data_IF_007833515038
#
_entry.id   IF_007833515038
#
_cell.length_a   1.000
_cell.length_b   1.000
_cell.length_c   1.000
_cell.angle_alpha   90.00
_cell.angle_beta   90.00
_cell.angle_gamma   90.00
#
_symmetry.space_group_name_H-M   'P 1'
#
loop_
_entity.id
_entity.type
_entity.pdbx_description
1 polymer ?
#
# COMPACT_ATOMS: atom_id res chain seq x y z
N UNK A 1 -37.50 53.56 23.88
CA UNK A 1 -37.75 52.15 23.33
C UNK A 1 -37.54 51.53 22.08
N UNK A 2 -38.52 51.97 21.28
CA UNK A 2 -39.09 51.65 19.81
C UNK A 2 -37.54 51.90 19.28
N UNK A 3 -36.86 53.31 19.05
CA UNK A 3 -35.84 53.02 18.53
C UNK A 3 -34.75 52.12 18.76
N UNK A 4 -34.21 51.61 19.89
CA UNK A 4 -33.17 51.12 20.25
C UNK A 4 -33.78 49.28 19.52
N UNK A 5 -35.12 48.77 19.86
CA UNK A 5 -35.65 47.77 19.08
C UNK A 5 -35.14 47.42 17.41
N UNK A 6 -35.09 48.55 16.59
CA UNK A 6 -34.97 48.77 15.16
C UNK A 6 -33.49 48.59 15.03
N UNK A 7 -32.80 49.76 15.86
CA UNK A 7 -31.24 49.35 15.82
C UNK A 7 -30.89 47.75 16.02
N UNK A 8 -31.50 46.99 16.77
CA UNK A 8 -30.74 46.03 17.01
C UNK A 8 -31.34 44.65 16.10
N UNK A 9 -32.26 44.83 15.30
CA UNK A 9 -33.60 43.76 14.41
C UNK A 9 -32.22 44.42 13.01
N UNK A 10 -32.02 45.57 12.80
CA UNK A 10 -31.03 46.01 11.40
C UNK A 10 -29.52 45.54 11.68
N UNK A 11 -29.07 44.97 12.68
CA UNK A 11 -27.85 44.27 13.23
C UNK A 11 -27.62 43.18 12.79
N UNK A 12 -29.74 42.40 13.51
CA UNK A 12 -29.42 41.22 13.36
C UNK A 12 -29.31 40.46 11.64
N UNK A 13 -29.65 41.61 10.46
CA UNK A 13 -30.16 41.40 9.69
C UNK A 13 -28.91 41.44 9.05
N UNK A 14 -28.03 42.25 9.09
CA UNK A 14 -26.87 42.52 8.70
C UNK A 14 -26.14 41.30 8.96
N UNK A 15 -26.01 40.54 10.02
CA UNK A 15 -25.22 39.28 10.29
C UNK A 15 -25.43 38.07 10.10
N UNK A 16 -26.91 37.99 8.81
CA UNK A 16 -27.86 37.37 8.48
C UNK A 16 -27.44 36.86 6.79
N UNK A 17 -26.95 38.29 6.53
CA UNK A 17 -26.77 38.75 4.97
C UNK A 17 -25.73 38.73 5.03
N UNK A 18 -24.50 38.44 6.06
CA UNK A 18 -23.47 38.33 5.73
C UNK A 18 -22.70 36.62 6.06
N UNK A 19 -23.60 35.90 6.57
CA UNK A 19 -23.23 34.34 6.96
C UNK A 19 -24.14 34.12 5.66
N UNK A 20 -25.05 34.63 4.86
CA UNK A 20 -25.83 33.67 3.47
C UNK A 20 -24.72 34.09 2.66
N UNK A 21 -24.41 35.31 2.69
CA UNK A 21 -22.91 36.08 1.55
C UNK A 21 -21.92 35.10 1.47
N UNK A 22 -20.71 34.73 3.09
CA UNK A 22 -20.09 33.60 2.96
C UNK A 22 -20.53 32.28 2.74
N UNK A 23 -21.14 31.86 3.25
CA UNK A 23 -22.21 30.71 2.57
C UNK A 23 -22.29 30.42 1.30
N UNK A 24 -22.88 31.28 0.40
CA UNK A 24 -22.68 31.18 -1.54
C UNK A 24 -21.82 31.54 -1.77
N UNK A 25 -20.67 32.40 -1.20
CA UNK A 25 -19.43 32.34 -1.54
C UNK A 25 -18.33 31.08 -1.15
N UNK A 26 -18.79 30.39 -0.29
CA UNK A 26 -18.16 29.09 0.24
C UNK A 26 -18.85 27.93 -1.27
N UNK A 27 -20.19 28.44 -1.88
CA UNK A 27 -20.77 27.17 -2.12
C UNK A 27 -20.15 27.59 -3.91
N UNK A 28 -19.82 28.77 -4.17
CA UNK A 28 -19.49 29.13 -5.56
C UNK A 28 -17.46 29.46 -5.63
N UNK A 29 -17.23 29.01 -4.37
CA UNK A 29 -15.78 28.10 -4.73
C UNK A 29 -15.23 27.19 -4.79
N UNK A 30 -16.70 26.17 -4.72
CA UNK A 30 -16.51 24.63 -4.81
C UNK A 30 -16.70 25.01 -6.92
N UNK A 31 -15.74 25.62 -7.19
CA UNK A 31 -15.92 25.03 -8.56
C UNK A 31 -14.90 24.16 -8.70
N UNK A 32 -15.79 23.43 -9.96
CA UNK A 32 -15.30 21.78 -10.00
C UNK A 32 -13.67 22.01 -10.09
N UNK A 33 -13.13 21.73 -9.24
CA UNK A 33 -11.76 21.10 -9.54
C UNK A 33 -11.86 20.06 -10.72
N UNK A 34 -11.51 20.64 -11.72
CA UNK A 34 -11.19 19.75 -13.13
C UNK A 34 -10.32 18.74 -12.07
N UNK A 35 -11.13 17.21 -12.14
CA UNK A 35 -10.37 16.31 -11.77
C UNK A 35 -9.82 16.08 -12.53
N UNK A 36 -8.13 16.08 -13.32
CA UNK A 36 -7.04 15.21 -13.84
C UNK A 36 -7.38 15.65 -15.26
N UNK A 37 -6.00 16.12 -15.14
CA UNK A 37 -4.53 15.58 -15.88
C UNK A 37 -4.14 14.43 -16.27
N UNK A 38 -4.55 13.79 -15.67
CA UNK A 38 -3.84 12.14 -15.72
C UNK A 38 -5.30 11.58 -17.06
N UNK A 39 -4.36 10.71 -17.92
CA UNK A 39 -4.83 10.83 -19.29
C UNK A 39 -6.29 9.79 -18.71
N UNK A 40 -7.43 10.02 -19.05
CA UNK A 40 -9.04 9.01 -19.14
C UNK A 40 -8.62 8.06 -19.44
N UNK A 41 -8.38 7.03 -18.67
CA UNK A 41 -7.70 5.31 -19.13
C UNK A 41 -9.47 4.62 -19.05
N UNK A 42 -9.80 5.38 -20.17
CA UNK A 42 -11.02 4.58 -20.73
C UNK A 42 -10.87 3.19 -20.56
N UNK A 43 -11.52 2.30 -19.46
CA UNK A 43 -11.53 1.30 -19.23
C UNK A 43 -12.57 1.21 -18.80
N UNK A 44 -13.40 -0.14 -19.86
CA UNK A 44 -14.94 -0.67 -19.24
C UNK A 44 -14.86 -1.03 -18.24
N UNK A 45 -13.62 -1.56 -17.53
CA UNK A 45 -13.94 -2.38 -16.57
C UNK A 45 -13.59 -1.83 -15.23
N UNK A 46 -13.25 -0.22 -15.25
CA UNK A 46 -13.30 0.01 -13.89
C UNK A 46 -14.45 1.04 -13.68
N UNK A 47 -14.99 1.23 -12.09
CA UNK A 47 -15.68 2.08 -11.64
C UNK A 47 -14.76 3.22 -10.73
N UNK A 48 -14.47 4.37 -11.08
CA UNK A 48 -13.96 5.30 -10.10
C UNK A 48 -14.06 5.88 -9.13
N UNK A 49 -13.70 5.48 -8.04
CA UNK A 49 -14.11 6.44 -6.81
C UNK A 49 -14.53 7.68 -6.40
N UNK A 50 -15.39 8.40 -6.09
CA UNK A 50 -15.88 9.96 -5.76
C UNK A 50 -15.00 10.58 -4.24
N UNK A 51 -14.66 9.48 -3.53
CA UNK A 51 -14.63 10.42 -2.41
C UNK A 51 -12.60 10.19 -2.35
N UNK A 52 -11.98 11.35 -1.37
CA UNK A 52 -10.86 11.49 -1.01
C UNK A 52 -9.68 11.30 0.27
N UNK A 53 -9.85 10.34 0.33
CA UNK A 53 -8.76 10.60 1.76
C UNK A 53 -7.16 10.92 1.89
N UNK A 54 -7.17 11.99 1.92
CA UNK A 54 -5.68 12.56 2.04
C UNK A 54 -5.25 12.87 0.88
N UNK A 55 -4.28 12.27 -0.44
CA UNK A 55 -4.12 12.13 -1.78
C UNK A 55 -4.41 11.05 -2.38
N UNK A 56 -5.42 9.88 -1.47
CA UNK A 56 -5.90 8.70 -2.76
C UNK A 56 -7.49 9.17 -2.81
N UNK A 57 -7.73 8.33 -3.85
CA UNK A 57 -9.20 8.46 -4.48
C UNK A 57 -9.41 6.92 -3.79
N UNK A 58 -10.59 6.69 -3.20
CA UNK A 58 -11.57 5.75 -2.15
C UNK A 58 -12.17 5.07 -3.14
N UNK A 59 -12.06 3.54 -2.93
CA UNK A 59 -12.81 2.75 -3.55
C UNK A 59 -13.33 2.63 -5.19
N UNK A 60 -12.40 2.72 -5.49
CA UNK A 60 -12.37 2.35 -6.80
C UNK A 60 -12.35 0.65 -6.77
N UNK A 61 -13.22 0.71 -8.48
CA UNK A 61 -13.57 -1.18 -8.35
C UNK A 61 -13.08 -1.40 -9.76
N UNK A 62 -12.06 -2.56 -10.18
CA UNK A 62 -11.88 -3.46 -11.13
C UNK A 62 -12.87 -4.22 -11.25
N UNK A 63 -13.76 -4.12 -12.18
CA UNK A 63 -14.87 -5.52 -12.27
C UNK A 63 -14.14 -6.93 -13.12
N UNK A 64 -13.85 -7.31 -12.24
CA UNK A 64 -13.10 -8.97 -12.95
C UNK A 64 -13.95 -9.79 -13.29
N UNK A 65 -13.60 -10.61 -14.31
CA UNK A 65 -14.78 -11.14 -14.81
C UNK A 65 -14.70 -12.96 -14.25
N UNK A 66 -13.88 -13.28 -13.73
CA UNK A 66 -13.40 -14.07 -12.72
C UNK A 66 -13.16 -13.84 -11.63
N UNK A 67 -13.14 -13.14 -10.57
CA UNK A 67 -12.48 -12.96 -9.62
C UNK A 67 -13.70 -11.50 -8.57
N UNK A 68 -14.94 -11.69 -9.45
CA UNK A 68 -16.12 -10.10 -9.09
C UNK A 68 -15.34 -8.93 -8.55
N UNK A 69 -15.98 -8.09 -8.12
CA UNK A 69 -15.66 -6.90 -8.00
C UNK A 69 -14.19 -6.85 -7.07
N UNK A 70 -13.31 -6.28 -7.50
CA UNK A 70 -12.08 -5.84 -6.71
C UNK A 70 -12.22 -4.24 -5.97
N UNK A 71 -12.32 -3.57 -4.67
CA UNK A 71 -12.27 -2.95 -4.41
C UNK A 71 -10.29 -2.51 -3.92
N UNK A 72 -10.09 -1.30 -4.43
CA UNK A 72 -9.01 -0.60 -3.95
C UNK A 72 -9.00 1.18 -3.87
N UNK A 73 -8.52 1.11 -3.39
CA UNK A 73 -7.70 2.88 -3.14
C UNK A 73 -6.47 3.18 -3.75
N UNK A 74 -6.21 4.28 -4.47
CA UNK A 74 -5.70 4.92 -5.05
C UNK A 74 -5.40 6.31 -5.08
N UNK A 75 -3.28 6.08 -5.16
CA UNK A 75 -2.83 7.41 -5.17
C UNK A 75 -2.51 7.70 -6.48
N UNK A 76 -2.53 8.24 -7.24
CA UNK A 76 -1.63 8.73 -8.69
C UNK A 76 -0.95 10.26 -8.21
N UNK A 77 0.31 10.66 -8.73
CA UNK A 77 0.72 11.66 -8.40
C UNK A 77 0.67 12.40 -9.63
N UNK A 78 0.02 14.19 -9.13
CA UNK A 78 -0.04 15.02 -9.90
C UNK A 78 0.83 15.02 -11.44
N UNK A 79 1.96 14.76 -11.61
CA UNK A 79 2.95 14.58 -12.30
C UNK A 79 2.55 13.76 -13.45
N UNK A 80 1.73 12.76 -13.28
CA UNK A 80 2.03 11.41 -14.13
C UNK A 80 0.98 12.01 -14.68
N UNK A 81 1.81 12.08 -16.43
CA UNK A 81 0.69 12.32 -17.52
C UNK A 81 0.59 10.79 -18.52
N UNK A 82 1.58 9.91 -17.84
CA UNK A 82 1.76 8.21 -19.10
C UNK A 82 2.44 8.73 -19.98
N UNK A 83 3.38 9.59 -19.96
CA UNK A 83 4.74 10.03 -21.16
C UNK A 83 5.65 9.37 -20.03
N UNK A 84 6.05 9.11 -19.29
CA UNK A 84 7.26 8.24 -18.95
C UNK A 84 6.82 7.30 -17.47
N UNK A 85 7.60 5.97 -17.69
CA UNK A 85 7.35 4.99 -17.07
C UNK A 85 7.29 5.75 -15.64
N UNK A 86 6.24 5.20 -14.73
CA UNK A 86 6.58 5.08 -12.77
C UNK A 86 6.63 3.32 -12.34
N UNK A 87 7.15 4.06 -10.94
CA UNK A 87 7.21 2.82 -10.23
C UNK A 87 5.70 2.14 -9.91
N UNK A 88 5.27 1.38 -9.62
CA UNK A 88 3.94 0.81 -9.00
C UNK A 88 4.36 0.07 -7.51
N UNK A 89 3.24 0.35 -6.38
CA UNK A 89 3.29 -0.05 -5.45
C UNK A 89 1.94 -0.37 -4.69
N UNK A 90 2.26 -2.02 -4.63
CA UNK A 90 0.91 -2.67 -4.09
C UNK A 90 0.92 -2.64 -2.56
N UNK A 91 -0.15 -2.05 -1.95
CA UNK A 91 0.11 -2.23 -0.04
C UNK A 91 -1.02 -2.95 0.29
N UNK A 92 -0.77 -4.28 1.03
CA UNK A 92 -1.78 -4.97 1.48
C UNK A 92 -1.81 -4.86 3.21
N UNK A 93 -3.01 -4.24 3.51
CA UNK A 93 -2.96 -3.85 5.11
C UNK A 93 -3.15 -5.63 5.62
N UNK A 94 -3.37 -5.03 7.32
CA UNK A 94 -3.87 -6.05 7.67
C UNK A 94 -5.53 -6.36 7.91
N UNK A 95 -6.17 -6.98 9.11
CA UNK A 95 -7.63 -7.37 9.39
C UNK A 95 -8.21 -5.86 9.44
N UNK A 96 -7.87 -5.09 10.19
CA UNK A 96 -8.66 -3.77 10.11
C UNK A 96 -8.84 -3.02 8.81
N UNK A 97 -8.10 -3.52 7.89
CA UNK A 97 -8.25 -2.90 6.26
C UNK A 97 -8.97 -3.67 5.52
N UNK A 98 -9.39 -4.89 5.92
CA UNK A 98 -10.61 -5.74 4.90
C UNK A 98 -11.85 -4.23 4.11
N UNK A 99 -12.49 -4.94 3.72
CA UNK A 99 -13.32 -4.07 2.92
C UNK A 99 -14.79 -3.78 3.94
N UNK A 100 -15.31 -4.71 4.67
CA UNK A 100 -16.25 -4.76 5.28
C UNK A 100 -15.95 -4.13 6.88
N UNK A 101 -14.70 -3.55 7.13
CA UNK A 101 -14.06 -2.69 8.43
C UNK A 101 -14.96 -1.65 7.48
N UNK A 102 -15.05 -1.26 6.41
CA UNK A 102 -15.09 0.28 5.41
C UNK A 102 -14.59 0.91 4.78
N UNK A 103 -14.85 1.77 3.90
CA UNK A 103 -14.01 2.02 2.71
C UNK A 103 -12.64 2.94 3.02
N UNK A 104 -11.87 2.80 2.58
CA UNK A 104 -10.53 3.61 3.34
C UNK A 104 -9.59 3.02 4.49
N UNK A 105 -10.48 2.34 5.23
CA UNK A 105 -9.60 1.52 6.33
C UNK A 105 -7.96 1.00 6.50
N UNK A 106 -8.00 0.55 5.04
CA UNK A 106 -7.14 -0.03 4.93
C UNK A 106 -5.89 0.87 4.78
N UNK A 107 -5.90 2.15 4.38
CA UNK A 107 -5.15 3.41 4.74
C UNK A 107 -5.33 4.01 6.09
N UNK A 108 -5.89 4.04 6.68
CA UNK A 108 -6.15 4.85 8.00
C UNK A 108 -5.38 3.47 8.90
N UNK A 109 -4.95 2.40 8.87
CA UNK A 109 -4.77 1.66 9.39
C UNK A 109 -3.44 1.37 9.82
N UNK A 110 -2.71 1.90 8.01
CA UNK A 110 -1.32 1.40 7.97
C UNK A 110 -0.75 2.89 7.22
N UNK A 111 0.23 3.21 7.53
CA UNK A 111 0.76 4.52 6.67
C UNK A 111 2.01 4.27 5.89
N UNK A 112 2.32 2.78 5.54
CA UNK A 112 2.50 2.22 4.04
C UNK A 112 2.75 3.08 2.91
N UNK A 113 1.74 3.27 2.26
CA UNK A 113 0.98 4.18 1.44
C UNK A 113 1.20 5.44 1.36
N UNK A 114 1.46 6.34 2.46
CA UNK A 114 1.48 7.68 2.67
C UNK A 114 3.02 8.15 2.69
N UNK A 115 4.05 7.29 3.57
CA UNK A 115 5.17 7.11 3.66
C UNK A 115 5.95 6.90 2.06
N UNK A 116 5.56 5.95 1.19
CA UNK A 116 6.28 6.02 0.18
C UNK A 116 6.33 6.69 -0.87
N UNK A 117 5.69 7.91 -1.27
CA UNK A 117 6.29 8.83 -2.15
C UNK A 117 7.57 9.67 -1.58
N UNK A 118 8.00 9.55 0.07
CA UNK A 118 8.90 10.04 0.32
C UNK A 118 10.13 9.24 -0.28
N UNK A 119 10.30 8.24 -0.80
CA UNK A 119 11.08 7.19 -1.51
C UNK A 119 11.30 7.17 -3.17
N UNK A 120 9.88 7.38 -3.57
CA UNK A 120 9.83 7.56 -4.89
C UNK A 120 8.80 9.12 -5.53
N UNK A 121 8.88 9.92 -5.67
CA UNK A 121 7.96 10.73 -5.36
C UNK A 121 6.88 10.34 -7.20
N UNK A 122 7.78 9.23 -8.48
CA UNK A 122 6.94 8.84 -9.33
C UNK A 122 6.77 7.46 -9.17
N UNK A 123 5.97 7.41 -8.76
CA UNK A 123 5.10 6.49 -8.22
C UNK A 123 3.52 6.66 -8.15
N UNK A 124 3.15 4.99 -8.34
CA UNK A 124 1.61 5.19 -8.50
C UNK A 124 1.98 3.92 -7.07
N UNK A 125 0.54 4.33 -6.52
CA UNK A 125 0.36 3.30 -5.34
C UNK A 125 -0.98 3.11 -5.21
N UNK A 126 -1.16 1.30 -4.62
CA UNK A 126 -2.55 0.63 -5.14
C UNK A 126 -2.49 0.17 -3.98
N UNK A 127 -3.65 0.47 -3.10
CA UNK A 127 -3.93 -0.39 -1.75
C UNK A 127 -5.06 -1.32 -2.02
N UNK A 128 -5.21 -2.62 -2.52
CA UNK A 128 -5.88 -2.95 -2.26
C UNK A 128 -7.01 -3.44 -1.48
N UNK A 129 -8.31 -3.29 -1.21
CA UNK A 129 -8.85 -3.58 0.12
C UNK A 129 -10.21 -4.79 -0.04
N UNK A 130 -9.73 -6.01 0.56
CA UNK A 130 -9.72 -7.34 -0.40
C UNK A 130 -11.38 -7.71 0.96
N UNK A 131 -11.39 -8.95 0.93
CA UNK A 131 -12.88 -9.16 1.96
C UNK A 131 -12.29 -10.54 2.69
N UNK A 132 -10.94 -10.90 2.43
CA UNK A 132 -10.61 -12.06 2.68
C UNK A 132 -8.99 -11.57 2.70
N UNK A 133 -8.29 -13.59 3.45
CA UNK A 133 -6.56 -13.34 2.91
C UNK A 133 -6.77 -14.69 2.56
N UNK A 134 -7.36 -15.06 1.68
CA UNK A 134 -7.27 -16.42 0.73
C UNK A 134 -6.92 -16.19 -0.56
N UNK A 135 -7.45 -17.74 -1.11
CA UNK A 135 -7.10 -17.78 -2.80
C UNK A 135 -7.42 -16.49 -3.61
N UNK A 136 -8.92 -16.34 -3.13
CA UNK A 136 -9.58 -15.51 -4.12
C UNK A 136 -9.01 -13.89 -4.19
N UNK A 137 -8.82 -13.39 -2.50
CA UNK A 137 -7.82 -12.10 -2.31
C UNK A 137 -6.31 -12.24 -2.86
N UNK A 138 -6.10 -12.79 -2.94
CA UNK A 138 -4.83 -13.37 -3.83
C UNK A 138 -4.55 -13.41 -5.14
N UNK A 139 -5.73 -13.91 -6.13
CA UNK A 139 -5.94 -13.57 -7.61
C UNK A 139 -6.53 -12.34 -7.96
N UNK A 140 -6.90 -12.09 -7.15
CA UNK A 140 -7.18 -10.39 -7.32
C UNK A 140 -6.38 -9.20 -6.76
N UNK A 141 -5.32 -9.59 -5.98
CA UNK A 141 -4.42 -8.80 -6.38
C UNK A 141 -3.47 -9.17 -7.26
N UNK A 142 -3.39 -10.36 -8.18
CA UNK A 142 -2.67 -10.59 -9.33
C UNK A 142 -3.41 -9.81 -10.23
N UNK A 143 -4.48 -9.76 -10.18
CA UNK A 143 -5.34 -9.35 -11.59
C UNK A 143 -5.17 -7.87 -11.14
N UNK A 144 -5.37 -7.02 -10.44
CA UNK A 144 -4.98 -5.73 -10.03
C UNK A 144 -3.65 -5.08 -10.31
N UNK A 145 -2.72 -6.15 -10.20
CA UNK A 145 -0.94 -5.53 -10.36
C UNK A 145 -1.42 -5.61 -11.81
N UNK A 146 -1.94 -7.21 -12.72
CA UNK A 146 -1.70 -6.97 -13.90
C UNK A 146 -2.30 -5.87 -14.78
N UNK A 147 -3.19 -5.23 -14.24
CA UNK A 147 -4.06 -4.50 -14.23
C UNK A 147 -3.18 -3.47 -14.49
N UNK A 148 -2.86 -3.10 -13.39
CA UNK A 148 -1.73 -1.67 -13.88
C UNK A 148 -0.68 -1.79 -14.47
N UNK A 149 0.08 -2.88 -14.91
CA UNK A 149 1.05 -2.92 -15.50
C UNK A 149 0.67 -2.91 -16.86
N UNK A 150 -0.38 -2.92 -17.50
CA UNK A 150 -1.31 -3.30 -18.75
C UNK A 150 -1.83 -1.46 -18.94
N UNK A 151 -2.42 -1.17 -18.34
CA UNK A 151 -3.15 -0.06 -18.70
C UNK A 151 -2.44 1.39 -18.02
N UNK A 152 -1.26 1.84 -17.48
CA UNK A 152 -0.62 2.31 -16.95
C UNK A 152 0.86 2.24 -17.82
N UNK A 153 1.55 3.66 -18.09
CA UNK A 153 2.88 3.24 -18.16
C UNK A 153 3.47 3.15 -16.84
N UNK A 154 3.83 1.88 -16.60
CA UNK A 154 4.65 1.35 -14.97
C UNK A 154 5.66 1.17 -15.87
N UNK A 155 6.80 1.17 -15.05
CA UNK A 155 8.59 0.93 -14.69
C UNK A 155 8.62 -0.45 -14.52
N UNK A 156 8.44 -1.91 -15.40
CA UNK A 156 8.21 -3.14 -15.06
C UNK A 156 9.13 -3.45 -13.74
N UNK A 157 10.69 -3.26 -13.85
CA UNK A 157 11.62 -2.97 -12.79
C UNK A 157 11.26 -2.40 -11.72
N UNK A 158 10.46 -2.07 -11.19
CA UNK A 158 9.85 -1.06 -9.90
C UNK A 158 8.94 -1.82 -9.56
N UNK A 159 7.62 -2.83 -9.72
CA UNK A 159 7.34 -2.74 -8.98
C UNK A 159 7.09 -3.84 -7.66
N UNK A 160 7.30 -2.98 -6.64
CA UNK A 160 7.22 -2.90 -5.45
C UNK A 160 5.68 -3.38 -4.30
N UNK A 161 5.76 -4.40 -3.17
CA UNK A 161 4.96 -4.80 -2.56
C UNK A 161 5.33 -5.10 -0.84
N UNK A 162 4.27 -4.44 -0.27
CA UNK A 162 3.68 -5.06 0.83
C UNK A 162 2.74 -5.91 1.72
N UNK A 163 3.00 -6.69 2.74
CA UNK A 163 1.77 -7.10 3.66
C UNK A 163 1.90 -7.05 4.68
N UNK A 164 1.11 -6.46 5.45
CA UNK A 164 1.22 -6.91 7.29
C UNK A 164 -0.22 -7.38 7.54
N UNK A 165 0.62 -8.38 8.53
CA UNK A 165 -0.35 -9.42 9.25
C UNK A 165 -1.50 -10.40 8.19
N UNK A 166 -2.47 -10.48 8.36
CA UNK A 166 -3.28 -10.66 6.86
C UNK A 166 -3.09 -10.49 5.70
N UNK A 167 -2.52 -8.95 5.51
CA UNK A 167 -2.25 -8.90 4.18
C UNK A 167 -1.10 -9.37 3.77
N UNK A 168 0.05 -9.87 4.71
CA UNK A 168 1.21 -10.74 4.60
C UNK A 168 0.89 -12.09 4.13
N UNK A 169 0.03 -12.38 4.65
CA UNK A 169 -0.52 -13.76 4.24
C UNK A 169 -1.19 -14.29 3.07
N UNK A 170 -1.66 -13.17 2.40
CA UNK A 170 -2.38 -12.56 1.14
C UNK A 170 -1.38 -12.59 0.57
N UNK A 171 0.04 -11.27 0.30
CA UNK A 171 0.89 -11.76 -0.21
C UNK A 171 1.98 -12.96 -0.72
N UNK A 172 2.02 -13.43 0.82
CA UNK A 172 3.17 -14.77 0.68
C UNK A 172 1.89 -15.80 -0.40
N UNK A 173 0.32 -15.77 -0.82
CA UNK A 173 -0.22 -16.41 -1.81
C UNK A 173 0.63 -16.30 -3.12
N UNK A 174 0.69 -14.91 -3.47
CA UNK A 174 0.63 -13.76 -4.48
C UNK A 174 2.34 -14.31 -4.73
N UNK A 175 3.02 -13.94 -4.02
CA UNK A 175 4.54 -14.64 -4.16
C UNK A 175 4.47 -15.73 -4.68
N UNK A 176 3.97 -17.01 -3.96
CA UNK A 176 4.30 -18.19 -4.60
C UNK A 176 3.86 -18.39 -5.98
N UNK A 177 2.85 -17.65 -6.48
CA UNK A 177 2.51 -17.70 -7.74
C UNK A 177 2.52 -16.53 -8.77
N UNK A 178 3.00 -15.53 -8.64
CA UNK A 178 3.44 -14.69 -9.69
C UNK A 178 4.06 -13.36 -8.82
N UNK A 179 5.41 -14.08 -8.10
CA UNK A 179 6.45 -13.15 -7.65
C UNK A 179 7.39 -12.58 -8.57
N UNK A 180 7.38 -13.09 -10.28
CA UNK A 180 7.68 -12.31 -11.28
C UNK A 180 7.01 -10.78 -11.39
N UNK A 181 5.95 -10.74 -11.17
CA UNK A 181 5.42 -9.24 -11.35
C UNK A 181 6.11 -8.19 -10.40
N UNK A 182 7.16 -8.70 -8.99
CA UNK A 182 7.66 -7.97 -8.47
C UNK A 182 9.04 -7.59 -8.33
N UNK A 183 9.50 -6.81 -8.68
CA UNK A 183 11.39 -5.97 -7.88
C UNK A 183 11.57 -6.58 -6.73
N UNK A 184 10.59 -6.42 -5.67
CA UNK A 184 10.73 -6.80 -4.54
C UNK A 184 9.87 -7.06 -3.78
N UNK A 185 9.37 -8.13 -1.97
CA UNK A 185 8.38 -7.67 -1.29
C UNK A 185 9.19 -7.25 0.36
N UNK A 186 8.10 -6.96 0.67
CA UNK A 186 8.39 -6.46 2.48
C UNK A 186 7.24 -7.27 3.15
N UNK A 187 7.69 -8.86 3.73
CA UNK A 187 6.59 -9.07 4.32
C UNK A 187 6.55 -8.78 6.40
N UNK A 188 5.52 -8.22 6.17
CA UNK A 188 5.78 -7.64 7.94
C UNK A 188 4.95 -8.51 8.88
N UNK A 189 5.24 -8.85 9.94
CA UNK A 189 4.84 -9.27 11.28
C UNK A 189 3.57 -10.37 10.67
N UNK A 190 3.85 -11.32 9.70
CA UNK A 190 2.88 -11.93 9.12
C UNK A 190 3.45 -13.89 9.47
N UNK A 191 2.84 -14.68 8.93
CA UNK A 191 2.99 -16.20 8.67
C UNK A 191 3.05 -16.16 6.62
N UNK A 192 4.11 -16.75 6.28
CA UNK A 192 3.76 -17.47 5.01
C UNK A 192 2.48 -18.79 5.07
N UNK A 193 1.60 -18.65 3.90
CA UNK A 193 0.86 -19.40 3.41
C UNK A 193 1.11 -19.59 2.43
N UNK A 194 2.00 -19.19 1.19
CA UNK A 194 1.96 -19.15 -0.18
C UNK A 194 3.51 -20.59 -0.58
N UNK A 195 2.90 -20.94 -1.59
CA UNK A 195 4.27 -21.61 -2.21
C UNK A 195 6.09 -21.06 -2.22
N UNK A 196 6.76 -21.58 -2.39
CA UNK A 196 7.90 -20.81 -2.12
C UNK A 196 8.93 -21.00 -3.10
N UNK A 197 8.24 -22.11 -4.45
CA UNK A 197 8.77 -22.21 -5.50
C UNK A 197 9.28 -21.57 -6.75
N UNK A 198 8.25 -20.39 -7.09
CA UNK A 198 7.90 -19.28 -7.64
C UNK A 198 8.70 -18.49 -7.46
N UNK A 199 9.14 -17.74 -6.14
CA UNK A 199 9.93 -16.80 -5.37
C UNK A 199 11.29 -17.62 -5.39
N UNK A 200 11.53 -18.64 -5.25
CA UNK A 200 12.98 -18.96 -5.70
C UNK A 200 13.15 -19.20 -6.97
N UNK A 201 12.31 -19.59 -7.77
CA UNK A 201 12.52 -19.23 -9.25
C UNK A 201 12.88 -17.72 -9.63
N UNK A 202 12.15 -16.93 -9.36
CA UNK A 202 12.44 -15.58 -9.95
C UNK A 202 13.40 -14.75 -9.13
N UNK A 203 13.76 -15.23 -8.38
CA UNK A 203 14.83 -14.48 -7.31
C UNK A 203 14.09 -13.34 -6.93
N UNK A 204 12.81 -12.60 -6.80
CA UNK A 204 12.40 -11.55 -6.32
C UNK A 204 13.02 -11.67 -4.90
N UNK A 205 13.41 -10.47 -3.78
CA UNK A 205 13.86 -10.02 -3.11
C UNK A 205 12.79 -9.87 -2.25
N UNK A 206 13.57 -10.24 -1.20
CA UNK A 206 12.32 -10.23 -0.02
C UNK A 206 13.27 -9.77 1.28
N UNK A 207 12.40 -9.00 2.14
CA UNK A 207 12.59 -8.33 3.80
C UNK A 207 11.83 -9.22 4.53
N UNK A 208 11.95 -9.72 5.21
CA UNK A 208 11.10 -10.24 6.46
C UNK A 208 11.03 -9.43 7.29
N UNK A 209 9.80 -8.45 8.68
CA UNK A 209 10.39 -7.82 9.20
C UNK A 209 9.22 -8.04 10.27
N UNK A 210 9.19 -8.46 11.99
CA UNK A 210 9.06 -9.18 12.63
C UNK A 210 9.42 -8.41 14.29
N UNK A 211 8.90 -7.93 14.86
CA UNK A 211 8.65 -7.93 16.73
C UNK A 211 9.46 -8.98 17.50
N UNK A 212 10.13 -9.31 17.81
CA UNK A 212 11.07 -10.75 18.83
C UNK A 212 9.81 -11.09 19.90
N UNK A 213 9.08 -10.03 20.05
CA UNK A 213 7.92 -10.59 20.91
C UNK A 213 6.46 -10.21 20.15
N UNK A 214 6.59 -10.17 18.87
CA UNK A 214 4.99 -10.38 18.40
C UNK A 214 4.12 -10.98 18.90
N UNK A 215 3.11 -10.21 19.47
CA UNK A 215 2.11 -11.28 20.32
C UNK A 215 1.03 -12.05 19.35
N UNK A 216 0.87 -11.71 18.07
CA UNK A 216 -0.47 -12.64 17.33
C UNK A 216 0.20 -13.80 16.58
N UNK A 217 1.42 -13.76 15.82
CA UNK A 217 2.02 -14.47 14.72
C UNK A 217 3.29 -15.49 15.44
N UNK A 218 4.17 -14.79 15.94
CA UNK A 218 5.20 -14.94 17.26
C UNK A 218 6.39 -14.98 16.07
N UNK A 219 7.77 -15.02 16.44
CA UNK A 219 8.54 -15.24 15.61
C UNK A 219 9.18 -16.35 15.30
N UNK A 220 8.96 -17.54 15.71
CA UNK A 220 9.12 -18.63 15.09
C UNK A 220 8.36 -18.87 13.68
N UNK A 221 7.66 -18.23 13.73
CA UNK A 221 7.16 -18.59 11.72
C UNK A 221 8.12 -17.90 11.03
N UNK A 222 8.24 -16.63 10.94
CA UNK A 222 9.68 -15.92 10.43
C UNK A 222 10.57 -16.09 10.12
N UNK A 223 11.15 -16.97 11.58
CA UNK A 223 12.34 -17.61 11.51
C UNK A 223 12.22 -19.00 10.34
N UNK A 224 11.39 -19.73 10.38
CA UNK A 224 11.28 -21.03 10.13
C UNK A 224 10.84 -20.33 8.17
N UNK A 225 10.28 -19.45 7.86
CA UNK A 225 9.96 -18.94 6.50
C UNK A 225 11.46 -18.50 6.16
N UNK A 226 12.10 -18.15 6.89
CA UNK A 226 13.47 -17.58 6.51
C UNK A 226 14.74 -18.69 6.36
N UNK A 227 14.34 -19.95 7.06
CA UNK A 227 14.81 -21.01 7.04
C UNK A 227 14.88 -22.10 5.57
N UNK A 228 13.49 -22.26 5.65
CA UNK A 228 12.63 -23.16 4.22
C UNK A 228 13.49 -22.18 2.79
N UNK A 229 13.28 -20.91 3.08
CA UNK A 229 13.98 -20.13 1.90
C UNK A 229 15.22 -20.12 1.50
N UNK A 230 16.23 -20.02 2.80
CA UNK A 230 17.64 -20.14 2.98
C UNK A 230 18.11 -21.24 1.65
N UNK A 231 17.53 -22.12 2.52
CA UNK A 231 17.76 -24.05 2.36
C UNK A 231 17.42 -24.27 0.75
N UNK A 232 16.34 -23.70 0.35
CA UNK A 232 15.75 -23.80 -1.57
C UNK A 232 16.51 -22.59 -2.43
N UNK A 233 17.03 -21.78 -1.63
CA UNK A 233 18.04 -21.20 -2.54
C UNK A 233 19.13 -21.89 -2.21
N UNK A 234 20.05 -21.63 -1.51
CA UNK A 234 21.64 -22.90 -1.40
C UNK A 234 20.75 -24.02 -2.21
N UNK A 235 20.07 -25.06 -2.47
CA UNK A 235 19.81 -26.13 -2.95
C UNK A 235 19.54 -25.66 -4.45
N UNK A 236 19.77 -24.72 -4.98
CA UNK A 236 19.00 -23.95 -6.09
C UNK A 236 20.75 -23.53 -6.59
N UNK A 237 21.56 -23.44 -5.96
CA UNK A 237 23.29 -23.38 -6.05
C UNK A 237 23.19 -22.06 -5.82
N UNK A 238 22.96 -21.03 -4.91
CA UNK A 238 23.14 -19.35 -4.78
C UNK A 238 24.28 -19.87 -3.32
N UNK A 239 25.16 -18.67 -3.63
CA UNK A 239 26.12 -18.39 -2.25
C UNK A 239 25.69 -17.85 -1.14
N UNK A 240 25.71 -17.78 -0.15
CA UNK A 240 25.39 -17.18 1.30
C UNK A 240 25.15 -15.52 0.67
N UNK A 241 26.95 -15.09 -0.17
CA UNK A 241 26.28 -13.81 -0.45
C UNK A 241 25.27 -13.22 -1.24
N UNK A 242 24.83 -14.09 -2.18
CA UNK A 242 23.90 -14.14 -3.13
C UNK A 242 22.17 -13.77 -2.47
N UNK A 243 22.19 -14.89 -1.14
CA UNK A 243 20.78 -15.37 -1.07
C UNK A 243 21.19 -13.88 0.22
N UNK A 244 21.93 -13.55 1.07
CA UNK A 244 21.84 -12.46 2.03
C UNK A 244 21.57 -11.36 0.81
N UNK A 245 21.64 -10.93 -0.37
CA UNK A 245 20.99 -9.81 -1.13
C UNK A 245 19.80 -9.99 -1.98
N UNK A 246 18.79 -11.51 -1.31
CA UNK A 246 17.59 -11.61 -2.32
C UNK A 246 16.97 -11.77 -0.78
N UNK A 247 17.40 -12.28 0.71
CA UNK A 247 16.67 -12.58 1.60
C UNK A 247 17.28 -11.86 2.76
N UNK A 248 16.42 -11.08 3.71
CA UNK A 248 16.53 -10.42 4.97
C UNK A 248 15.92 -10.84 5.59
N UNK A 249 15.93 -10.83 6.91
CA UNK A 249 15.33 -11.24 8.23
C UNK A 249 15.23 -10.13 9.43
N UNK A 250 14.91 -9.11 9.32
CA UNK A 250 14.92 -8.26 10.43
C UNK A 250 13.90 -8.47 11.44
N UNK A 251 14.78 -8.77 12.70
CA UNK A 251 14.13 -9.41 14.23
C UNK A 251 14.52 -7.59 15.13
N UNK A 252 12.90 -7.08 14.91
CA UNK A 252 12.84 -5.57 16.50
C UNK A 252 12.86 -6.14 17.62
N UNK A 253 13.91 -5.84 18.20
CA UNK A 253 14.00 -6.27 19.96
C UNK A 253 13.13 -5.30 20.58
N UNK A 254 12.40 -5.37 21.82
CA UNK A 254 11.95 -4.71 22.33
C UNK A 254 12.10 -2.87 22.42
N UNK A 255 13.73 -3.07 22.45
CA UNK A 255 14.28 -1.42 22.74
C UNK A 255 13.86 -0.74 21.61
N UNK A 256 13.41 -1.23 20.38
CA UNK A 256 13.10 -0.45 19.11
C UNK A 256 11.58 0.12 19.27
N UNK A 257 10.66 -0.84 19.42
CA UNK A 257 9.18 -0.45 20.11
C UNK A 257 9.21 0.12 21.26
N UNK A 258 9.84 0.20 22.61
CA UNK A 258 9.70 0.82 23.91
C UNK A 258 10.32 2.49 23.44
N UNK A 259 11.20 2.51 22.70
CA UNK A 259 11.80 3.81 22.52
C UNK A 259 10.68 5.26 21.44
N UNK A 260 9.77 3.44 20.58
CA UNK A 260 8.72 4.55 20.03
C UNK A 260 7.73 4.76 20.80
N UNK A 261 7.37 4.22 21.92
CA UNK A 261 6.50 4.54 23.37
C UNK A 261 5.06 2.96 23.03
N UNK A 262 5.80 2.21 21.99
CA UNK A 262 4.73 1.30 21.62
C UNK A 262 4.61 -0.12 22.71
N UNK A 263 3.79 -0.53 23.03
CA UNK A 263 3.57 -1.79 24.04
C UNK A 263 3.31 -3.54 23.06
N UNK A 264 2.47 -2.97 22.44
CA UNK A 264 1.73 -4.00 21.35
C UNK A 264 3.06 -4.55 20.19
N UNK A 265 3.68 -4.99 20.08
CA UNK A 265 4.16 -5.57 18.97
C UNK A 265 3.87 -5.84 17.44
N UNK A 266 2.78 -6.51 17.80
CA UNK A 266 1.98 -6.83 16.91
C UNK A 266 0.43 -5.57 16.55
N UNK A 267 0.16 -4.91 17.23
CA UNK A 267 -0.55 -3.92 16.76
C UNK A 267 0.04 -2.39 16.34
N UNK A 268 1.34 -2.10 16.66
CA UNK A 268 1.80 -0.82 16.76
C UNK A 268 2.93 -1.23 15.39
N UNK A 269 3.42 -2.32 14.99
CA UNK A 269 4.82 -2.73 14.07
C UNK A 269 4.34 -1.82 13.07
N UNK A 270 3.21 -1.73 12.17
CA UNK A 270 2.69 -1.53 10.91
C UNK A 270 3.44 0.09 10.61
N UNK A 271 2.59 0.80 11.65
CA UNK A 271 3.38 2.12 11.39
C UNK A 271 4.68 2.17 11.26
N UNK A 272 5.30 1.85 12.81
CA UNK A 272 6.94 2.01 13.03
C UNK A 272 7.36 1.52 11.94
N UNK A 273 7.63 0.29 11.11
CA UNK A 273 8.01 -0.28 10.16
C UNK A 273 7.64 0.75 8.87
N UNK A 274 6.61 1.64 8.39
CA UNK A 274 6.59 2.37 7.63
C UNK A 274 7.19 3.88 7.52
N UNK A 275 7.54 3.89 8.97
CA UNK A 275 8.68 5.18 8.89
C UNK A 275 10.06 4.50 9.62
N UNK A 276 10.26 3.28 9.41
CA UNK A 276 11.84 2.99 9.27
C UNK A 276 12.33 2.91 8.05
N UNK A 277 13.23 3.95 7.92
CA UNK A 277 14.03 3.96 7.03
C UNK A 277 14.92 2.99 6.19
N UNK A 278 15.40 2.16 6.83
CA UNK A 278 15.84 0.94 6.58
C UNK A 278 14.86 -0.30 6.38
N UNK A 279 13.71 -0.21 6.32
CA UNK A 279 12.86 -1.11 6.23
C UNK A 279 12.32 -0.76 4.66
N UNK A 280 12.02 0.74 4.81
CA UNK A 280 11.46 1.18 3.51
C UNK A 280 12.52 1.32 2.54
N UNK A 281 13.67 2.34 2.90
CA UNK A 281 14.66 1.99 1.88
C UNK A 281 15.10 1.04 1.16
N UNK A 282 14.89 -0.40 2.01
CA UNK A 282 15.59 -1.53 1.46
C UNK A 282 14.49 -2.17 -0.02
N UNK A 283 13.49 -1.55 0.35
CA UNK A 283 12.35 -2.21 -0.17
C UNK A 283 12.73 -0.93 -1.51
N UNK A 284 12.57 0.05 -1.36
CA UNK A 284 12.05 0.95 -2.65
C UNK A 284 13.23 1.17 -3.46
N UNK A 285 14.26 0.71 -2.90
CA UNK A 285 16.30 0.40 -3.61
C UNK A 285 16.02 -0.70 -4.69
N UNK A 286 15.46 -1.90 -4.30
CA UNK A 286 15.37 -3.30 -5.48
C UNK A 286 14.72 -2.73 -6.91
N UNK A 287 15.66 -3.17 -7.79
CA UNK A 287 15.59 -2.82 -9.27
C UNK A 287 15.60 -4.21 -10.16
N UNK A 288 14.65 -4.43 -10.54
CA UNK A 288 14.24 -6.17 -11.27
C UNK A 288 15.58 -6.22 -12.53
N UNK A 289 16.26 -7.13 -12.44
CA UNK A 289 17.01 -7.29 -12.96
C UNK A 289 18.61 -6.42 -13.51
N UNK A 290 18.53 -5.39 -12.58
CA UNK A 290 19.99 -4.85 -12.24
C UNK A 290 21.17 -5.91 -11.32
N UNK A 291 21.22 -7.15 -12.07
CA UNK A 291 22.11 -8.04 -12.13
C UNK A 291 23.74 -8.04 -13.17
N UNK A 292 23.48 -6.73 -12.86
CA UNK A 292 24.76 -5.88 -13.69
C UNK A 292 26.05 -5.70 -12.03
N UNK A 293 26.54 -7.02 -11.96
CA UNK A 293 27.64 -7.32 -10.81
C UNK A 293 29.02 -6.85 -11.77
N UNK A 294 29.07 -5.31 -11.34
CA UNK A 294 30.20 -5.62 -12.21
C UNK A 294 31.64 -6.63 -11.97
N UNK A 295 31.96 -6.59 -13.36
CA UNK A 295 32.56 -7.91 -13.51
C UNK A 295 33.85 -7.38 -13.26
#
# INVERSE_FOLDING_TARGET
MKRKIYLLVGIVIIFLIAIIAIYLNNQNNNQTINLSTAPEINNENVTSGTEKYQNFILDNTLHSKDYGDIHYNIYIPDSYDGSEPYALYMTLPGYQGLYFQGVGENLKTEEFGFVAPEYNSKMIIVAPQLDDWQELSANQTIELTEYFLSNYNIDSSRVYANGYSGGGETMSIVMGKRSDLFSSYLHCSSKWDGDYQTLVNSETPIYIVIGENDEYYGLDSSKQTYQDLYELYRDKGLSDQEIDQLLVLDVKDNSYFESQGASNQHGQGAHLFAHDKNVMGWLFNQIKGDDEVEK
#
